data_IF_604616952438
#
_entry.id   IF_604616952438
#
_cell.length_a   1.000
_cell.length_b   1.000
_cell.length_c   1.000
_cell.angle_alpha   90.00
_cell.angle_beta   90.00
_cell.angle_gamma   90.00
#
_symmetry.space_group_name_H-M   'P 1'
#
loop_
_entity.id
_entity.type
_entity.pdbx_description
1 polymer ?
#
# COMPACT_ATOMS: atom_id res chain seq x y z
N UNK A 1 -21.68 -13.45 4.85
CA UNK A 1 -20.35 -12.53 5.34
C UNK A 1 -20.55 -10.88 5.16
N UNK A 2 -20.15 -9.75 5.51
CA UNK A 2 -19.80 -8.54 4.95
C UNK A 2 -18.89 -7.96 4.82
N UNK A 3 -18.83 -7.16 3.64
CA UNK A 3 -17.91 -6.18 2.72
C UNK A 3 -17.63 -5.01 3.55
N UNK A 4 -16.13 -5.26 4.34
CA UNK A 4 -15.55 -3.72 4.73
C UNK A 4 -14.61 -3.11 4.02
N UNK A 5 -14.55 -1.82 3.58
CA UNK A 5 -13.00 -1.71 3.38
C UNK A 5 -12.58 -0.42 4.53
N UNK A 6 -11.53 -0.82 4.84
CA UNK A 6 -10.41 -0.67 6.04
C UNK A 6 -9.38 0.41 5.52
N UNK A 7 -9.74 1.55 5.95
CA UNK A 7 -8.45 2.77 5.14
C UNK A 7 -7.48 2.20 6.78
N UNK A 8 -5.99 2.04 6.24
CA UNK A 8 -5.03 2.34 7.29
C UNK A 8 -4.23 4.16 6.61
N UNK A 9 -4.64 4.85 7.80
CA UNK A 9 -4.13 6.27 7.97
C UNK A 9 -3.36 6.12 7.88
N UNK A 10 -2.08 6.96 7.41
CA UNK A 10 -0.73 6.69 7.97
C UNK A 10 -0.30 8.31 8.63
N UNK A 11 0.23 7.21 10.13
CA UNK A 11 0.73 8.49 11.01
C UNK A 11 2.58 8.86 10.91
N UNK A 12 3.03 7.68 10.51
CA UNK A 12 4.81 7.65 10.13
C UNK A 12 4.91 7.09 9.08
N UNK A 13 6.06 6.98 8.68
CA UNK A 13 6.29 6.60 7.40
C UNK A 13 6.17 5.03 8.05
N UNK A 14 6.19 3.95 6.59
CA UNK A 14 5.74 2.67 6.86
C UNK A 14 7.31 1.66 6.59
N UNK A 15 7.53 0.50 7.41
CA UNK A 15 9.10 0.39 7.04
C UNK A 15 8.15 -1.46 6.90
N UNK A 16 7.92 -1.88 5.60
CA UNK A 16 7.96 -3.09 4.49
C UNK A 16 8.93 -3.66 4.26
N UNK A 17 9.60 -4.49 4.99
CA UNK A 17 11.17 -4.94 4.20
C UNK A 17 11.21 -6.33 3.87
N UNK A 18 11.20 -7.11 2.84
CA UNK A 18 11.38 -8.26 2.61
C UNK A 18 12.77 -8.76 3.49
N UNK A 19 12.53 -9.79 4.51
CA UNK A 19 13.81 -10.57 4.78
C UNK A 19 14.84 -10.73 3.38
N UNK A 20 15.64 -10.23 3.08
CA UNK A 20 16.97 -10.90 2.37
C UNK A 20 18.25 -10.36 2.23
N UNK A 21 19.14 -11.22 2.17
CA UNK A 21 20.13 -10.99 2.30
C UNK A 21 21.03 -10.12 1.38
N UNK A 22 20.89 -8.89 2.01
CA UNK A 22 21.34 -7.82 1.07
C UNK A 22 20.77 -6.65 1.42
N UNK A 23 20.76 -5.76 0.36
CA UNK A 23 19.87 -4.52 0.61
C UNK A 23 18.10 -4.99 0.44
N UNK A 24 17.55 -4.76 1.93
CA UNK A 24 16.14 -5.12 1.88
C UNK A 24 15.33 -4.50 0.63
N UNK A 25 14.23 -4.95 -0.05
CA UNK A 25 13.87 -4.05 -1.09
C UNK A 25 12.43 -4.23 -0.32
N UNK A 26 12.20 -2.41 0.56
CA UNK A 26 10.85 -2.12 0.74
C UNK A 26 9.91 -2.89 -0.85
N UNK A 27 9.03 -3.28 -0.31
CA UNK A 27 7.37 -3.14 -0.84
C UNK A 27 6.74 -1.86 -0.43
N UNK A 28 6.13 -1.25 -1.25
CA UNK A 28 5.02 0.16 -0.61
C UNK A 28 3.96 -0.38 0.12
N UNK A 29 3.13 -1.64 0.05
CA UNK A 29 2.51 -1.88 0.28
C UNK A 29 2.31 -3.29 1.05
N UNK A 30 1.57 -3.48 2.01
CA UNK A 30 1.84 -4.56 3.35
C UNK A 30 0.85 -5.80 2.29
N UNK A 31 1.57 -6.95 2.41
CA UNK A 31 0.56 -8.31 1.78
C UNK A 31 -0.52 -9.18 2.78
N UNK A 32 -1.21 -9.81 2.11
CA UNK A 32 -2.41 -10.32 3.39
C UNK A 32 -2.15 -11.51 4.46
N UNK A 33 -0.41 -12.21 4.14
CA UNK A 33 0.14 -12.98 5.18
C UNK A 33 0.67 -11.82 6.31
N UNK A 34 1.30 -10.48 5.82
CA UNK A 34 1.93 -9.99 6.72
C UNK A 34 0.80 -9.24 7.83
N UNK A 35 -0.42 -8.71 6.96
CA UNK A 35 -1.30 -8.27 7.53
C UNK A 35 -1.81 -9.28 8.89
N UNK A 36 -2.29 -10.20 8.41
CA UNK A 36 -2.80 -11.53 9.26
C UNK A 36 -1.33 -11.85 10.37
N UNK A 37 -0.61 -12.16 10.06
CA UNK A 37 0.40 -12.32 10.50
C UNK A 37 0.70 -10.91 11.77
N UNK A 38 0.79 -9.41 11.76
CA UNK A 38 0.65 -8.94 12.83
C UNK A 38 -0.79 -8.77 13.39
N UNK A 39 -1.59 -9.17 12.96
CA UNK A 39 -3.70 -9.53 13.47
C UNK A 39 -3.06 -10.78 14.52
N UNK A 40 -2.71 -11.71 13.79
CA UNK A 40 -2.69 -12.68 15.12
C UNK A 40 -1.57 -12.40 16.33
N UNK A 41 -0.80 -11.19 16.11
CA UNK A 41 0.12 -11.41 16.96
C UNK A 41 -0.99 -9.86 18.48
N UNK A 42 -1.41 -8.84 17.11
CA UNK A 42 -3.00 -8.05 18.50
C UNK A 42 -3.86 -9.16 19.01
N UNK A 43 -4.04 -9.87 18.19
CA UNK A 43 -5.08 -11.11 18.54
C UNK A 43 -5.05 -11.66 20.17
N UNK A 44 -3.80 -12.38 19.96
CA UNK A 44 -3.13 -12.48 21.09
C UNK A 44 -2.87 -11.71 22.36
N UNK A 45 -2.67 -10.58 22.11
CA UNK A 45 -2.80 -9.34 22.88
C UNK A 45 -4.08 -8.91 24.03
N UNK A 46 -4.86 -9.38 22.75
CA UNK A 46 -6.17 -9.03 23.42
C UNK A 46 -7.38 -9.43 23.80
N UNK A 47 -7.08 -11.37 23.01
CA UNK A 47 -7.86 -12.84 23.54
C UNK A 47 -6.74 -13.43 24.21
N UNK A 48 -5.60 -13.44 24.35
CA UNK A 48 -5.02 -14.53 24.64
C UNK A 48 -4.75 -15.62 23.97
N UNK A 49 -3.87 -16.80 23.82
CA UNK A 49 -3.02 -17.75 23.47
C UNK A 49 -4.75 -18.51 23.23
N UNK A 50 -5.51 -19.46 23.87
CA UNK A 50 -6.91 -19.49 23.77
C UNK A 50 -7.63 -18.94 22.95
N UNK A 51 -7.82 -17.89 22.66
CA UNK A 51 -8.75 -16.87 21.72
C UNK A 51 -8.21 -16.88 20.28
N UNK A 52 -6.71 -17.17 20.21
CA UNK A 52 -6.18 -17.10 18.94
C UNK A 52 -5.96 -18.63 18.73
N UNK A 53 -5.86 -19.75 19.10
CA UNK A 53 -6.08 -21.02 18.52
C UNK A 53 -7.65 -21.16 18.60
N UNK A 54 -8.06 -20.70 19.34
CA UNK A 54 -9.89 -21.06 18.44
C UNK A 54 -10.21 -20.07 16.67
N UNK A 55 -9.44 -18.98 16.90
CA UNK A 55 -9.13 -18.46 15.38
C UNK A 55 -8.59 -19.02 14.77
N UNK A 56 -7.67 -19.36 14.63
CA UNK A 56 -7.18 -20.06 13.84
C UNK A 56 -7.08 -21.55 13.16
N UNK A 57 -7.92 -22.57 14.64
CA UNK A 57 -8.54 -23.65 14.24
C UNK A 57 -9.47 -23.18 13.15
N UNK A 58 -10.57 -22.42 12.96
CA UNK A 58 -11.66 -22.12 12.61
C UNK A 58 -10.93 -22.01 10.48
N UNK A 59 -10.03 -21.49 10.61
CA UNK A 59 -9.01 -21.26 9.51
C UNK A 59 -8.64 -22.19 8.75
N UNK A 60 -7.74 -23.47 9.63
CA UNK A 60 -7.87 -24.98 9.71
C UNK A 60 -8.92 -25.70 9.07
N UNK A 61 -9.85 -25.67 9.51
CA UNK A 61 -11.19 -26.20 9.76
C UNK A 61 -11.99 -25.45 7.82
N UNK A 62 -11.65 -25.12 7.39
CA UNK A 62 -11.96 -23.69 6.57
C UNK A 62 -13.69 -23.26 6.71
N UNK A 63 -13.75 -22.81 7.69
CA UNK A 63 -14.77 -21.79 8.32
C UNK A 63 -14.53 -20.35 8.73
N UNK A 64 -13.09 -20.04 7.95
CA UNK A 64 -12.47 -18.92 8.52
C UNK A 64 -13.98 -17.81 8.81
N UNK A 65 -13.97 -16.99 9.91
CA UNK A 65 -14.49 -15.74 10.72
C UNK A 65 -14.10 -14.74 9.55
N UNK A 66 -13.27 -14.35 9.03
CA UNK A 66 -13.10 -13.36 7.74
C UNK A 66 -11.77 -13.46 7.14
N UNK A 67 -12.14 -13.25 5.99
CA UNK A 67 -11.14 -13.19 4.82
C UNK A 67 -10.52 -11.40 4.81
N UNK A 68 -8.98 -11.57 4.01
CA UNK A 68 -8.63 -10.11 4.18
C UNK A 68 -8.11 -9.97 2.34
N UNK A 69 -8.06 -9.25 2.24
CA UNK A 69 -7.03 -8.84 0.82
C UNK A 69 -5.76 -8.46 1.57
N UNK A 70 -4.81 -7.81 0.54
CA UNK A 70 -3.50 -7.11 0.76
C UNK A 70 -3.83 -6.25 0.32
N UNK A 71 -3.06 -5.38 1.09
CA UNK A 71 -3.20 -3.34 1.43
C UNK A 71 -3.25 -2.98 -0.10
N UNK A 72 -3.83 -2.04 -0.79
CA UNK A 72 -3.96 -1.42 -1.78
C UNK A 72 -3.83 0.00 -2.12
N UNK A 73 -3.70 0.75 -2.41
CA UNK A 73 -3.39 1.84 -2.43
C UNK A 73 -5.05 3.12 -2.66
N UNK A 74 -4.97 4.24 -1.81
CA UNK A 74 -5.94 5.11 -2.13
C UNK A 74 -5.29 6.53 -2.10
N UNK A 75 -6.12 7.21 -2.70
CA UNK A 75 -5.34 9.10 -2.50
C UNK A 75 -7.14 9.46 -2.31
N UNK A 76 -7.44 10.23 -1.56
CA UNK A 76 -8.92 10.74 -1.21
C UNK A 76 -9.58 9.77 -1.38
N UNK A 77 -10.39 10.25 -2.32
CA UNK A 77 -11.77 8.75 -2.48
C UNK A 77 -11.63 7.57 -3.29
N UNK A 78 -10.29 8.44 -4.46
CA UNK A 78 -9.84 7.10 -5.27
C UNK A 78 -9.11 6.11 -4.57
N UNK A 79 -9.69 4.72 -5.13
CA UNK A 79 -8.99 3.15 -4.41
C UNK A 79 -8.88 2.66 -5.87
N UNK A 80 -7.75 2.11 -5.26
CA UNK A 80 -6.99 0.72 -6.32
C UNK A 80 -7.06 0.47 -6.26
N UNK A 81 -7.48 -0.99 -6.80
CA UNK A 81 -6.99 -2.38 -7.24
C UNK A 81 -6.24 -2.88 -8.35
N UNK A 82 -5.23 -4.29 -7.56
CA UNK A 82 -4.28 -4.91 -8.52
C UNK A 82 -5.08 -5.25 -10.00
N UNK A 83 -3.76 -4.63 -10.70
CA UNK A 83 -4.43 -4.77 -12.31
C UNK A 83 -4.53 -6.10 -12.52
N UNK A 84 -5.69 -6.53 -13.10
CA UNK A 84 -6.04 -7.88 -13.60
C UNK A 84 -4.68 -8.61 -14.74
N UNK A 85 -4.09 -9.56 -13.81
CA UNK A 85 -3.31 -10.45 -15.25
C UNK A 85 -3.65 -10.54 -16.46
N UNK A 86 -4.89 -11.08 -16.58
CA UNK A 86 -5.25 -10.90 -18.16
C UNK A 86 -5.68 -10.01 -19.29
N UNK A 87 -5.69 -8.84 -18.69
CA UNK A 87 -5.47 -7.80 -18.90
C UNK A 87 -4.52 -6.73 -19.04
N UNK A 88 -3.39 -7.32 -18.45
CA UNK A 88 -1.98 -6.74 -18.68
C UNK A 88 -1.44 -7.35 -20.13
N UNK A 89 -1.30 -6.26 -20.82
CA UNK A 89 -0.84 -5.67 -22.30
C UNK A 89 0.74 -5.27 -21.89
N UNK A 90 1.30 -5.46 -23.35
CA UNK A 90 2.82 -4.50 -23.26
C UNK A 90 3.10 -3.64 -22.81
N UNK A 91 1.79 -2.61 -23.38
CA UNK A 91 2.24 -1.09 -22.83
C UNK A 91 1.33 -1.00 -21.57
N UNK A 92 1.46 -1.88 -20.65
CA UNK A 92 0.41 -1.59 -19.39
C UNK A 92 1.44 -2.46 -18.62
N UNK A 93 2.78 -3.01 -18.98
CA UNK A 93 3.52 -3.38 -17.91
C UNK A 93 4.38 -3.08 -16.88
N UNK A 94 4.18 -1.86 -16.74
CA UNK A 94 4.28 -0.88 -15.58
C UNK A 94 3.22 -0.68 -14.88
N UNK A 95 1.79 -0.98 -14.92
CA UNK A 95 1.15 -0.86 -14.33
C UNK A 95 0.51 -1.57 -13.39
N UNK A 96 0.80 -1.32 -12.39
CA UNK A 96 0.16 -2.52 -11.13
C UNK A 96 -1.23 -2.53 -10.40
N UNK A 97 -1.72 -1.35 -10.03
CA UNK A 97 -2.83 -1.26 -10.02
C UNK A 97 -3.82 0.04 -10.89
N UNK A 98 -4.85 -0.30 -10.90
CA UNK A 98 -6.48 0.27 -11.83
C UNK A 98 -7.17 0.77 -10.75
N UNK A 99 -7.90 1.88 -10.26
CA UNK A 99 -8.66 3.02 -10.27
C UNK A 99 -9.75 1.70 -9.92
N UNK A 100 -10.97 2.24 -9.04
CA UNK A 100 -12.34 1.74 -9.61
C UNK A 100 -13.10 1.91 -10.63
N UNK A 101 -12.63 3.43 -11.08
CA UNK A 101 -13.41 3.67 -12.30
C UNK A 101 -13.19 2.92 -13.55
N UNK A 102 -11.51 2.68 -13.53
CA UNK A 102 -10.68 2.34 -14.89
C UNK A 102 -11.67 0.47 -14.88
N UNK A 103 -11.39 -0.07 -13.34
CA UNK A 103 -11.51 -1.14 -13.49
C UNK A 103 -13.27 -1.83 -13.91
N UNK A 104 -14.23 -0.81 -13.79
CA UNK A 104 -15.61 -0.87 -14.21
C UNK A 104 -15.59 -0.98 -15.94
N UNK A 105 -15.01 -0.03 -15.97
CA UNK A 105 -14.89 0.55 -17.57
C UNK A 105 -14.24 -0.64 -18.22
N UNK A 106 -13.52 -1.49 -17.87
CA UNK A 106 -12.59 -2.56 -18.70
C UNK A 106 -13.88 -3.45 -18.33
N UNK A 107 -14.21 -4.13 -16.91
CA UNK A 107 -15.38 -4.96 -17.01
C UNK A 107 -16.61 -4.91 -17.98
N UNK A 108 -16.97 -3.53 -18.39
CA UNK A 108 -18.01 -3.27 -19.11
C UNK A 108 -17.19 -3.34 -20.92
N UNK A 109 -16.14 -3.85 -20.99
CA UNK A 109 -15.48 -3.80 -22.50
C UNK A 109 -15.34 -2.67 -23.19
N UNK A 110 -14.95 -1.61 -22.24
CA UNK A 110 -14.42 0.15 -22.97
C UNK A 110 -12.94 0.36 -22.73
N UNK A 111 -13.01 1.02 -23.86
CA UNK A 111 -11.39 1.31 -23.39
C UNK A 111 -11.18 2.76 -22.48
N UNK A 112 -10.77 2.77 -21.38
CA UNK A 112 -10.51 4.09 -20.87
C UNK A 112 -9.78 4.61 -21.11
N UNK A 113 -9.05 6.13 -20.94
CA UNK A 113 -7.97 6.76 -21.03
C UNK A 113 -6.77 6.50 -20.38
N UNK A 114 -5.42 6.48 -21.07
CA UNK A 114 -4.07 5.89 -20.66
C UNK A 114 -3.84 7.10 -19.40
N UNK A 115 -4.51 7.92 -18.96
CA UNK A 115 -4.13 8.41 -17.80
C UNK A 115 -3.26 7.82 -16.54
N UNK A 116 -2.26 8.53 -16.25
CA UNK A 116 -1.13 7.89 -15.22
C UNK A 116 -0.98 8.62 -13.97
N UNK A 117 -0.72 7.48 -12.36
CA UNK A 117 0.39 9.00 -11.84
C UNK A 117 1.16 7.40 -11.38
N UNK A 118 1.70 7.91 -10.48
CA UNK A 118 2.63 6.98 -9.64
C UNK A 118 4.21 6.55 -10.73
N UNK A 119 4.86 7.55 -11.78
CA UNK A 119 5.65 7.10 -12.42
C UNK A 119 4.86 5.79 -13.58
N UNK A 120 3.53 5.68 -14.13
CA UNK A 120 2.59 4.83 -14.49
C UNK A 120 2.41 3.11 -14.09
N UNK A 121 2.45 3.69 -12.60
CA UNK A 121 1.59 2.50 -11.81
C UNK A 121 0.71 2.50 -11.37
N UNK A 122 -0.07 3.50 -11.87
CA UNK A 122 -1.70 3.48 -10.82
C UNK A 122 -2.49 3.84 -12.19
N UNK A 123 -3.20 3.90 -13.08
CA UNK A 123 -4.13 3.84 -13.81
C UNK A 123 -5.10 4.49 -13.24
N UNK A 124 -5.61 5.50 -13.45
CA UNK A 124 -7.28 6.32 -13.06
C UNK A 124 -8.41 6.83 -14.02
N UNK A 125 -9.09 7.01 -13.64
CA UNK A 125 -10.00 8.32 -15.01
C UNK A 125 -9.73 9.73 -14.47
N UNK A 126 -10.12 10.38 -15.79
CA UNK A 126 -10.13 11.62 -15.67
C UNK A 126 -10.76 12.37 -14.52
N UNK A 127 -11.75 12.06 -14.43
CA UNK A 127 -12.60 12.47 -13.01
C UNK A 127 -12.46 11.77 -12.04
N UNK A 128 -11.59 10.70 -11.69
CA UNK A 128 -10.51 10.35 -10.54
C UNK A 128 -9.47 11.23 -10.41
N UNK A 129 -8.52 11.60 -11.27
CA UNK A 129 -7.64 12.53 -11.50
C UNK A 129 -7.98 13.79 -10.53
N UNK A 130 -9.19 14.62 -10.82
CA UNK A 130 -9.64 15.95 -10.68
C UNK A 130 -9.56 15.97 -8.93
N UNK A 131 -10.10 14.76 -8.62
CA UNK A 131 -10.10 14.71 -6.98
C UNK A 131 -9.54 14.13 -6.08
N UNK A 132 -8.31 13.74 -6.51
CA UNK A 132 -6.74 12.82 -5.84
C UNK A 132 -6.37 14.69 -5.24
N UNK A 133 -6.20 14.17 -3.66
CA UNK A 133 -5.02 14.96 -3.44
C UNK A 133 -4.09 15.37 -4.06
N UNK A 134 -3.23 16.82 -3.80
CA UNK A 134 -2.40 17.43 -4.29
C UNK A 134 -1.13 16.15 -3.87
N UNK A 135 -0.75 15.24 -4.82
CA UNK A 135 0.23 14.43 -4.62
C UNK A 135 1.40 15.02 -4.30
N UNK A 136 2.75 14.42 -4.25
CA UNK A 136 4.03 14.59 -3.96
C UNK A 136 4.87 15.06 -6.14
N UNK A 137 4.89 15.94 -6.14
CA UNK A 137 5.29 16.29 -7.35
C UNK A 137 7.08 16.05 -7.29
N UNK A 138 7.62 15.15 -8.45
CA UNK A 138 8.96 15.47 -8.48
C UNK A 138 9.12 16.55 -9.48
N UNK A 139 10.49 16.82 -8.75
CA UNK A 139 10.92 18.30 -9.34
C UNK A 139 11.35 18.28 -10.87
N UNK A 140 12.11 17.28 -10.60
CA UNK A 140 13.34 16.90 -11.44
C UNK A 140 12.09 16.55 -13.32
N UNK A 141 11.59 15.19 -12.78
CA UNK A 141 10.80 14.95 -13.80
C UNK A 141 9.83 15.67 -14.13
N UNK A 142 9.28 16.76 -13.72
CA UNK A 142 8.60 17.99 -13.73
C UNK A 142 9.43 18.92 -14.99
N UNK A 143 10.80 19.06 -14.59
CA UNK A 143 11.51 20.11 -15.30
C UNK A 143 12.19 19.47 -16.51
N UNK A 144 12.13 18.44 -16.90
CA UNK A 144 12.37 17.29 -17.80
C UNK A 144 11.06 17.32 -18.53
N UNK A 145 10.26 16.61 -17.95
CA UNK A 145 8.73 17.06 -19.31
C UNK A 145 8.64 18.00 -19.69
N UNK A 146 8.69 19.62 -18.86
CA UNK A 146 8.80 20.43 -19.45
C UNK A 146 10.15 21.03 -20.80
N UNK A 147 10.87 20.85 -20.50
CA UNK A 147 11.88 20.33 -21.21
C UNK A 147 11.57 19.85 -22.60
N UNK A 148 11.32 18.82 -22.87
CA UNK A 148 10.67 18.05 -23.77
C UNK A 148 9.43 18.55 -24.50
N UNK A 149 8.97 19.62 -23.39
CA UNK A 149 7.27 20.00 -24.27
C UNK A 149 7.45 21.71 -23.96
N UNK A 150 8.83 21.51 -24.26
CA UNK A 150 9.10 23.58 -24.31
C UNK A 150 8.13 24.51 -25.18
N UNK A 151 7.01 23.44 -26.41
CA UNK A 151 6.55 24.30 -27.22
C UNK A 151 5.42 24.36 -26.73
N UNK A 152 4.39 23.04 -25.88
CA UNK A 152 3.25 22.87 -25.70
C UNK A 152 2.72 23.52 -24.14
N UNK A 153 1.78 23.80 -23.80
CA UNK A 153 0.95 24.49 -22.80
C UNK A 153 0.45 22.62 -21.71
N UNK A 154 1.55 22.11 -21.08
CA UNK A 154 1.32 21.55 -19.92
C UNK A 154 0.30 21.59 -18.88
N UNK A 155 -0.91 20.53 -19.56
CA UNK A 155 -1.80 20.55 -18.68
C UNK A 155 -1.65 19.38 -17.64
N UNK A 156 -3.02 19.54 -16.54
CA UNK A 156 -3.11 18.70 -15.33
C UNK A 156 -2.92 17.17 -15.69
N UNK A 157 -3.12 16.68 -16.59
CA UNK A 157 -3.37 15.13 -17.44
C UNK A 157 -1.43 14.94 -18.15
N UNK A 158 -1.16 16.15 -18.00
CA UNK A 158 0.32 15.44 -18.76
C UNK A 158 1.56 15.26 -18.00
N UNK A 159 1.06 15.90 -16.54
CA UNK A 159 2.00 16.13 -15.36
C UNK A 159 1.78 15.61 -14.59
N UNK A 160 0.49 14.03 -14.77
CA UNK A 160 -0.20 13.56 -13.95
C UNK A 160 0.79 12.49 -13.43
N UNK A 161 2.13 12.03 -14.47
CA UNK A 161 2.94 10.79 -14.22
C UNK A 161 3.73 11.16 -13.18
N UNK A 162 4.17 12.70 -13.04
CA UNK A 162 4.63 12.84 -12.02
C UNK A 162 4.26 13.25 -10.81
N UNK A 163 3.07 13.28 -10.36
CA UNK A 163 1.91 12.92 -9.05
C UNK A 163 2.72 11.45 -8.57
N UNK A 164 3.03 12.01 -6.94
CA UNK A 164 3.17 10.45 -6.49
C UNK A 164 2.90 10.61 -5.12
N UNK A 165 1.65 9.32 -4.98
CA UNK A 165 0.93 9.32 -3.82
C UNK A 165 1.66 8.65 -2.77
N UNK A 166 2.42 7.53 -2.83
CA UNK A 166 3.89 7.41 -1.98
C UNK A 166 5.32 7.76 -2.83
N UNK A 167 6.44 7.54 -1.75
CA UNK A 167 7.57 7.97 -2.40
C UNK A 167 8.45 6.69 -1.20
N UNK A 168 9.64 6.18 -1.57
CA UNK A 168 10.39 5.51 -1.47
C UNK A 168 11.46 6.20 -0.64
N UNK A 169 12.15 6.08 0.43
CA UNK A 169 13.03 6.91 1.39
C UNK A 169 14.15 5.69 1.37
N UNK A 170 15.38 6.03 1.61
CA UNK A 170 16.34 5.34 1.96
C UNK A 170 16.86 6.01 3.02
N UNK A 171 16.53 5.36 4.64
CA UNK A 171 17.19 5.54 5.85
C UNK A 171 18.31 4.37 5.79
N UNK A 172 19.31 5.09 5.80
CA UNK A 172 20.65 4.34 6.08
C UNK A 172 20.99 4.18 8.06
N UNK A 173 20.68 2.73 8.01
CA UNK A 173 20.65 2.52 9.49
C UNK A 173 22.37 2.02 10.03
N UNK A 174 22.88 1.83 11.39
CA UNK A 174 23.92 1.26 11.31
C UNK A 174 23.58 1.06 12.84
N UNK A 175 24.48 -0.93 12.71
CA UNK A 175 24.34 -1.50 14.34
C UNK A 175 26.06 -1.47 14.08
N UNK A 176 26.35 -0.71 15.41
CA UNK A 176 27.30 -0.76 16.18
C UNK A 176 27.82 -1.44 17.30
N UNK A 177 28.72 -2.74 16.80
CA UNK A 177 29.26 -3.77 17.87
C UNK A 177 29.42 -3.27 19.03
N UNK A 178 29.15 -3.35 20.32
CA UNK A 178 29.80 -2.70 21.82
C UNK A 178 30.91 -3.32 21.91
N UNK A 179 31.46 -4.36 21.45
CA UNK A 179 32.73 -4.69 22.38
C UNK A 179 33.87 -4.90 21.04
N UNK A 180 33.46 -4.58 19.75
CA UNK A 180 34.53 -3.85 18.38
C UNK A 180 34.55 -3.21 18.08
N UNK A 181 33.31 -2.38 17.98
CA UNK A 181 33.11 -1.29 16.90
C UNK A 181 33.02 -1.28 15.99
N UNK A 182 32.74 -2.46 15.48
CA UNK A 182 32.37 -2.95 14.16
C UNK A 182 30.82 -2.59 13.98
N UNK A 183 30.98 -1.72 12.31
CA UNK A 183 29.60 -1.09 11.79
C UNK A 183 29.12 -2.06 10.55
N UNK A 184 27.82 -2.76 11.07
CA UNK A 184 27.47 -3.55 9.72
C UNK A 184 26.07 -2.26 9.41
N UNK A 185 26.14 -1.83 8.06
CA UNK A 185 25.20 -0.77 7.63
C UNK A 185 24.17 -1.40 6.49
N UNK A 186 23.23 -0.98 7.50
CA UNK A 186 22.04 -1.67 6.45
C UNK A 186 21.11 -0.80 6.22
N UNK A 187 20.49 -0.56 5.14
CA UNK A 187 19.50 0.33 4.57
C UNK A 187 17.73 -0.62 4.67
N UNK A 188 17.29 0.60 5.06
CA UNK A 188 16.03 0.25 5.41
C UNK A 188 14.90 1.45 4.50
N UNK A 189 14.41 0.78 3.60
CA UNK A 189 13.67 1.57 2.53
C UNK A 189 11.85 2.03 3.32
N UNK A 190 11.53 2.98 3.72
CA UNK A 190 10.65 4.15 4.39
C UNK A 190 9.48 4.16 2.81
N UNK A 191 8.49 3.85 3.94
CA UNK A 191 7.40 4.29 2.62
C UNK A 191 6.91 5.60 2.75
N UNK A 192 6.94 6.79 2.56
CA UNK A 192 6.37 8.20 2.70
C UNK A 192 4.73 8.31 1.89
N UNK A 193 3.74 8.37 2.61
CA UNK A 193 2.62 8.40 1.87
C UNK A 193 2.26 10.07 1.74
N UNK A 194 1.82 10.51 0.80
CA UNK A 194 1.40 12.13 0.49
C UNK A 194 0.13 12.23 1.11
N UNK A 195 -0.39 13.71 1.73
CA UNK A 195 -1.22 14.08 2.65
C UNK A 195 -2.64 13.52 1.97
N UNK A 196 -3.45 12.73 2.69
CA UNK A 196 -5.12 12.27 2.10
C UNK A 196 -4.69 10.80 1.11
N UNK A 197 -3.53 10.35 0.99
CA UNK A 197 -3.00 9.11 0.79
C UNK A 197 -2.73 8.34 1.64
N UNK A 198 -2.69 6.58 1.14
CA UNK A 198 -2.48 5.77 2.66
C UNK A 198 -2.81 4.29 1.96
N UNK A 199 -3.00 3.81 2.32
CA UNK A 199 -3.43 2.32 2.08
C UNK A 199 -4.82 1.58 2.76
N UNK A 200 -5.41 0.22 1.83
CA UNK A 200 -6.60 0.11 2.05
C UNK A 200 -6.66 -1.23 2.20
N UNK A 201 -7.57 -2.01 2.82
CA UNK A 201 -7.75 -3.68 2.96
C UNK A 201 -9.29 -3.67 2.50
N UNK A 202 -9.73 -4.23 2.16
CA UNK A 202 -11.42 -5.14 1.78
C UNK A 202 -10.53 -6.46 2.89
N UNK A 203 -12.07 -6.49 3.63
CA UNK A 203 -12.14 -7.57 4.74
C UNK A 203 -13.28 -8.01 4.73
N UNK A 204 -14.04 -9.06 4.09
CA UNK A 204 -14.99 -10.27 4.22
C UNK A 204 -14.85 -10.47 6.13
N UNK A 205 -16.07 -10.12 6.45
CA UNK A 205 -16.25 -11.10 8.16
C UNK A 205 -17.90 -11.23 8.62
N UNK A 206 -17.53 -12.25 9.10
CA UNK A 206 -18.50 -12.91 9.92
C UNK A 206 -19.23 -12.52 11.60
N UNK A 207 -18.80 -13.40 12.30
CA UNK A 207 -18.79 -13.18 13.22
C UNK A 207 -18.42 -12.52 14.43
N UNK A 208 -16.85 -12.76 13.41
CA UNK A 208 -15.96 -12.01 14.63
C UNK A 208 -15.46 -10.30 14.41
N UNK A 209 -16.47 -10.12 14.10
CA UNK A 209 -16.57 -8.24 13.11
C UNK A 209 -16.08 -7.41 14.48
N UNK A 210 -16.65 -7.68 15.44
CA UNK A 210 -16.03 -6.48 16.82
C UNK A 210 -14.48 -6.58 17.03
N UNK A 211 -14.41 -8.23 17.49
CA UNK A 211 -12.43 -8.90 17.52
C UNK A 211 -11.91 -8.14 16.45
N UNK A 212 -12.43 -8.72 15.34
CA UNK A 212 -11.29 -8.14 14.03
C UNK A 212 -11.10 -6.23 14.11
N UNK A 213 -11.84 -5.47 14.06
CA UNK A 213 -11.68 -4.07 14.27
C UNK A 213 -11.02 -3.66 15.66
N UNK A 214 -11.08 -4.46 16.60
CA UNK A 214 -10.16 -4.10 17.59
C UNK A 214 -8.89 -4.56 17.63
N UNK A 215 -8.61 -5.63 16.60
CA UNK A 215 -7.13 -6.07 16.73
C UNK A 215 -6.93 -4.90 15.45
N UNK A 216 -7.21 -4.42 14.55
CA UNK A 216 -7.08 -3.41 13.61
C UNK A 216 -6.76 -2.23 14.24
N UNK A 217 -7.70 -1.85 15.40
CA UNK A 217 -7.23 -0.65 16.30
C UNK A 217 -5.99 -0.16 17.06
N UNK A 218 -5.84 -1.58 17.59
CA UNK A 218 -4.41 -1.99 18.52
C UNK A 218 -3.24 -1.57 17.30
N UNK A 219 -3.59 -2.69 16.27
CA UNK A 219 -2.36 -2.67 15.10
C UNK A 219 -1.53 -0.86 14.81
N UNK A 220 -2.76 -0.33 14.91
CA UNK A 220 -2.31 1.20 14.41
C UNK A 220 -1.79 1.99 15.67
N UNK A 221 -1.26 1.58 17.02
CA UNK A 221 -0.66 1.92 18.11
C UNK A 221 0.31 1.18 17.72
N UNK A 222 0.37 -0.17 17.76
CA UNK A 222 1.58 -1.15 17.80
C UNK A 222 2.31 -1.36 16.27
N UNK A 223 2.12 -0.74 15.32
CA UNK A 223 2.67 -0.21 13.85
C UNK A 223 2.47 -1.40 13.37
N UNK A 224 2.99 -2.02 12.11
CA UNK A 224 2.82 -2.66 11.00
C UNK A 224 4.24 -2.78 10.32
N UNK A 225 4.85 -3.91 10.39
CA UNK A 225 6.10 -3.87 9.62
C UNK A 225 7.45 -4.15 11.08
N UNK A 226 8.58 -4.06 9.86
CA UNK A 226 10.13 -3.88 10.74
C UNK A 226 10.54 -2.85 11.78
N UNK A 227 10.85 -2.71 12.75
CA UNK A 227 11.33 -1.57 13.04
C UNK A 227 10.09 -0.69 13.79
N UNK A 228 9.39 -1.03 14.34
CA UNK A 228 7.92 -0.98 15.23
C UNK A 228 8.25 0.29 16.52
N UNK A 229 9.37 0.01 16.97
CA UNK A 229 9.97 1.14 17.65
C UNK A 229 10.65 2.29 17.31
N UNK A 230 10.55 2.97 16.17
CA UNK A 230 11.27 3.86 15.52
C UNK A 230 9.44 4.84 15.14
N UNK A 231 8.69 4.57 14.99
CA UNK A 231 7.28 5.28 14.48
C UNK A 231 5.95 4.58 14.49
#
# INVERSE_FOLDING_TARGET
MRLLKLRLVPKSPFHLGQRGVGIEETEPLARSDTIFSALCNCWLMLYGEQGLEELLGRFLEGEPPFLLSSAFPYAGDVYFLPMPMNLARDELRRTSFVSMGVWKALLEGEKPEHLFVQGRTLWLTRGELERIPEGIVDREELADLYRERAHLEVGREERSRCYYIWRRGEAPHVTVDRASSSSEVFQEGDVYFADGCGMYILAEVGDEEEKLLACFRLMGDEGLGGERSSG
#
